data_IF_759805469210
#
_entry.id   IF_759805469210
#
_cell.length_a   1.000
_cell.length_b   1.000
_cell.length_c   1.000
_cell.angle_alpha   90.00
_cell.angle_beta   90.00
_cell.angle_gamma   90.00
#
_symmetry.space_group_name_H-M   'P 1'
#
loop_
_entity.id
_entity.type
_entity.pdbx_description
1 polymer ?
#
# COMPACT_ATOMS: atom_id res chain seq x y z
N UNK A 1 40.30 -11.69 -42.35
CA UNK A 1 40.56 -11.54 -40.73
C UNK A 1 39.05 -11.21 -39.90
N UNK A 2 38.35 -11.85 -39.85
CA UNK A 2 36.81 -11.95 -39.21
C UNK A 2 36.85 -11.90 -37.88
N UNK A 3 36.39 -10.41 -36.97
CA UNK A 3 36.24 -10.27 -35.84
C UNK A 3 34.93 -11.20 -35.33
N UNK A 4 34.67 -11.89 -34.32
CA UNK A 4 33.57 -12.89 -33.46
C UNK A 4 33.18 -11.79 -32.50
N UNK A 5 31.92 -10.97 -32.78
CA UNK A 5 31.38 -9.87 -31.51
C UNK A 5 30.12 -11.56 -31.03
N UNK A 6 31.08 -11.94 -30.30
CA UNK A 6 30.04 -12.92 -29.06
C UNK A 6 29.43 -12.11 -28.45
N UNK A 7 27.74 -12.83 -28.49
CA UNK A 7 25.99 -12.22 -28.06
C UNK A 7 26.47 -11.78 -26.15
N UNK A 8 27.11 -9.82 -26.69
CA UNK A 8 27.11 -9.44 -25.08
C UNK A 8 25.17 -10.13 -24.80
N UNK A 9 25.56 -11.33 -23.58
CA UNK A 9 24.23 -12.23 -23.05
C UNK A 9 24.02 -10.63 -22.09
N UNK A 10 22.67 -9.50 -22.24
CA UNK A 10 21.93 -8.61 -21.77
C UNK A 10 21.53 -9.16 -20.08
N UNK A 11 21.96 -9.03 -19.31
CA UNK A 11 21.75 -8.69 -18.01
C UNK A 11 20.54 -8.80 -17.72
N UNK A 12 19.48 -9.49 -18.05
CA UNK A 12 17.68 -9.31 -17.41
C UNK A 12 18.01 -8.34 -16.14
N UNK A 13 17.58 -7.09 -16.38
CA UNK A 13 17.46 -6.57 -14.62
C UNK A 13 15.77 -6.97 -15.04
N UNK A 14 15.65 -8.39 -13.91
CA UNK A 14 14.16 -8.44 -13.62
C UNK A 14 14.14 -8.11 -12.15
N UNK A 15 13.51 -6.51 -12.16
CA UNK A 15 12.73 -5.97 -11.22
C UNK A 15 12.25 -6.57 -10.87
N UNK A 16 12.38 -7.05 -9.79
CA UNK A 16 12.02 -7.43 -8.60
C UNK A 16 10.29 -6.60 -8.24
N UNK A 17 8.98 -6.70 -9.50
CA UNK A 17 7.91 -5.77 -8.86
C UNK A 17 7.85 -6.30 -7.65
N UNK A 18 7.39 -5.09 -7.12
CA UNK A 18 6.56 -5.68 -5.82
C UNK A 18 5.22 -6.22 -5.75
N UNK A 19 5.30 -7.63 -4.87
CA UNK A 19 3.79 -7.97 -5.18
C UNK A 19 2.69 -7.27 -4.20
N UNK A 20 1.58 -7.16 -4.22
CA UNK A 20 0.83 -6.64 -3.54
C UNK A 20 0.11 -7.77 -3.84
N UNK A 21 0.16 -9.06 -3.69
CA UNK A 21 -0.25 -10.41 -3.57
C UNK A 21 -0.57 -10.84 -1.71
N UNK A 22 -1.53 -11.14 -1.54
CA UNK A 22 -2.38 -11.53 -0.33
C UNK A 22 -1.56 -12.58 0.52
N UNK A 23 -0.78 -13.91 -0.29
CA UNK A 23 0.25 -14.25 0.10
C UNK A 23 1.72 -13.75 1.07
N UNK A 24 2.25 -12.31 0.31
CA UNK A 24 3.12 -11.96 0.42
C UNK A 24 2.98 -10.95 1.37
N UNK A 25 1.71 -10.66 2.18
CA UNK A 25 0.88 -9.72 2.77
C UNK A 25 1.97 -10.55 4.45
N UNK A 26 2.62 -9.94 5.13
CA UNK A 26 2.87 -10.39 6.34
C UNK A 26 1.93 -9.81 7.63
N UNK A 27 1.49 -10.60 8.39
CA UNK A 27 0.13 -9.93 9.51
C UNK A 27 1.07 -10.21 10.69
N UNK A 28 1.11 -8.61 11.03
CA UNK A 28 1.53 -8.04 12.67
C UNK A 28 0.75 -7.29 13.53
N UNK A 29 1.42 -7.17 14.76
CA UNK A 29 0.39 -6.55 15.51
C UNK A 29 0.29 -5.54 15.20
N UNK A 30 1.15 -4.43 14.53
CA UNK A 30 0.97 -3.20 13.77
C UNK A 30 -0.10 -3.09 12.66
N UNK A 31 -0.55 -4.21 11.84
CA UNK A 31 -1.66 -4.09 10.91
C UNK A 31 -2.98 -5.47 10.79
N UNK A 32 -2.63 -5.94 12.20
CA UNK A 32 -3.73 -6.93 12.62
C UNK A 32 -5.22 -6.34 12.29
N UNK A 33 -5.41 -5.47 12.80
CA UNK A 33 -6.86 -5.08 12.50
C UNK A 33 -7.10 -4.08 11.40
N UNK A 34 -6.36 -4.11 10.44
CA UNK A 34 -6.77 -3.55 9.19
C UNK A 34 -6.88 -4.67 8.45
N UNK A 35 -5.86 -5.71 8.37
CA UNK A 35 -5.87 -6.74 7.50
C UNK A 35 -7.11 -7.57 7.87
N UNK A 36 -7.85 -7.61 8.90
CA UNK A 36 -9.10 -8.23 9.40
C UNK A 36 -10.45 -7.51 8.81
N UNK A 37 -9.94 -5.93 8.94
CA UNK A 37 -10.97 -5.44 7.75
C UNK A 37 -11.07 -5.60 5.82
N UNK A 38 -10.47 -5.73 5.87
CA UNK A 38 -10.02 -5.69 4.69
C UNK A 38 -10.41 -7.89 3.92
N UNK A 39 -10.29 -8.73 5.45
CA UNK A 39 -10.50 -9.67 4.73
C UNK A 39 -12.10 -10.30 5.29
N UNK A 40 -12.55 -9.29 6.07
CA UNK A 40 -14.17 -9.53 6.45
C UNK A 40 -15.20 -8.66 5.25
N UNK A 41 -14.45 -8.43 3.97
CA UNK A 41 -15.16 -8.09 2.99
C UNK A 41 -15.87 -9.02 2.74
N UNK A 42 -17.55 -9.26 2.35
CA UNK A 42 -18.41 -7.96 2.48
C UNK A 42 -19.33 -7.32 3.27
N UNK A 43 -18.51 -8.08 4.33
CA UNK A 43 -19.31 -8.07 6.07
C UNK A 43 -18.66 -6.78 6.42
N UNK A 44 -18.50 -5.14 6.04
CA UNK A 44 -17.61 -4.31 6.48
C UNK A 44 -19.20 -3.26 7.05
N UNK A 45 -18.48 -2.62 8.23
CA UNK A 45 -19.55 -1.90 9.42
C UNK A 45 -20.12 -0.67 8.23
N UNK A 46 -19.55 -0.04 7.57
CA UNK A 46 -19.72 0.64 6.77
C UNK A 46 -19.81 0.26 5.20
N UNK A 47 -20.05 0.40 4.31
CA UNK A 47 -19.84 0.55 2.43
C UNK A 47 -18.44 1.63 2.15
N UNK A 48 -17.98 2.50 2.83
CA UNK A 48 -16.73 3.44 2.90
C UNK A 48 -16.36 3.21 3.89
N UNK A 49 -15.06 2.65 4.06
CA UNK A 49 -13.98 2.30 5.06
C UNK A 49 -12.87 3.27 4.12
N UNK A 50 -11.83 3.43 6.19
CA UNK A 50 -10.91 4.56 5.76
C UNK A 50 -9.80 3.63 6.58
N UNK A 51 -8.49 3.29 5.55
CA UNK A 51 -7.00 3.04 6.13
C UNK A 51 -6.40 4.00 6.28
N UNK A 52 -6.18 4.20 7.77
CA UNK A 52 -4.81 5.48 7.80
C UNK A 52 -3.79 4.72 8.24
N UNK A 53 -2.72 5.92 8.48
CA UNK A 53 -1.24 5.62 9.18
C UNK A 53 -0.33 6.02 8.63
N UNK A 54 0.82 6.04 9.06
CA UNK A 54 2.51 6.43 8.47
C UNK A 54 2.27 5.97 7.04
N UNK A 55 3.55 7.02 6.14
CA UNK A 55 3.75 6.13 5.10
C UNK A 55 4.74 4.98 5.15
N UNK A 56 4.86 4.25 3.78
CA UNK A 56 5.23 2.83 4.30
C UNK A 56 4.61 1.99 5.39
N UNK A 57 3.82 1.94 5.84
CA UNK A 57 2.68 1.18 6.72
C UNK A 57 2.07 0.07 6.19
N UNK A 58 1.81 -0.26 5.11
CA UNK A 58 1.43 -1.19 4.18
C UNK A 58 -0.03 -1.29 3.83
N UNK A 59 -0.59 0.20 3.86
CA UNK A 59 -1.96 0.65 3.15
C UNK A 59 -1.90 0.27 1.91
N UNK A 60 -1.36 0.84 1.06
CA UNK A 60 -1.67 0.19 -0.41
C UNK A 60 -1.57 -0.84 -0.80
N UNK A 61 -0.61 -1.97 0.28
CA UNK A 61 -1.10 -3.29 0.01
C UNK A 61 -2.00 -4.18 0.04
N UNK A 62 -2.70 -3.55 1.65
CA UNK A 62 -3.81 -3.98 1.77
C UNK A 62 -5.18 -3.38 0.75
N UNK A 63 -5.14 -2.28 0.56
CA UNK A 63 -5.97 -1.59 -0.62
C UNK A 63 -5.86 -2.73 -2.34
N UNK A 64 -4.68 -3.17 -2.20
CA UNK A 64 -4.64 -3.56 -3.41
C UNK A 64 -4.70 -5.06 -3.40
N UNK A 65 -4.72 -5.78 -2.22
CA UNK A 65 -5.48 -7.11 -1.68
C UNK A 65 -7.03 -7.13 -1.69
N UNK A 66 -7.28 -5.96 -1.47
CA UNK A 66 -8.91 -5.72 -1.53
C UNK A 66 -9.31 -5.73 -2.60
N UNK A 67 -8.93 -5.06 -3.53
CA UNK A 67 -9.10 -4.63 -4.81
C UNK A 67 -8.77 -5.61 -6.02
N UNK A 68 -8.18 -6.45 -5.60
CA UNK A 68 -7.95 -7.89 -6.71
C UNK A 68 -9.18 -8.48 -6.21
N UNK A 69 -9.23 -8.78 -4.66
CA UNK A 69 -10.20 -9.45 -4.26
C UNK A 69 -12.29 -9.17 -4.29
N UNK A 70 -12.47 -7.60 -4.70
CA UNK A 70 -13.37 -6.79 -4.93
C UNK A 70 -13.86 -6.72 -6.97
N UNK A 71 -12.45 -6.74 -7.19
CA UNK A 71 -12.43 -6.47 -8.83
C UNK A 71 -12.18 -4.41 -8.49
N UNK A 72 -12.10 -4.27 -7.36
CA UNK A 72 -11.86 -2.77 -7.68
C UNK A 72 -10.87 -2.15 -8.48
N UNK A 73 -11.49 -0.80 -9.00
CA UNK A 73 -10.29 -0.12 -9.48
C UNK A 73 -9.51 0.22 -8.32
N UNK A 74 -8.39 1.15 -8.78
CA UNK A 74 -7.61 1.97 -8.03
C UNK A 74 -7.29 3.46 -8.45
N UNK A 75 -7.75 4.40 -7.82
CA UNK A 75 -7.45 5.87 -8.31
C UNK A 75 -6.43 6.09 -7.39
N UNK A 76 -5.46 7.32 -7.52
CA UNK A 76 -4.88 8.32 -6.84
C UNK A 76 -6.01 9.28 -6.42
N UNK A 77 -6.22 10.28 -4.84
CA UNK A 77 -7.00 10.72 -4.92
C UNK A 77 -6.97 12.25 -5.46
N UNK A 78 -5.73 12.49 -6.16
CA UNK A 78 -5.63 13.67 -7.14
C UNK A 78 -6.05 13.79 -7.91
N UNK A 79 -6.57 12.20 -8.46
CA UNK A 79 -7.36 12.62 -9.88
C UNK A 79 -8.92 12.30 -9.82
N UNK A 80 -9.50 12.27 -8.53
CA UNK A 80 -10.42 12.16 -8.76
C UNK A 80 -11.60 12.99 -9.17
N UNK A 81 -11.45 14.97 -9.02
CA UNK A 81 -12.15 15.47 -10.03
C UNK A 81 -11.65 15.03 -11.14
N UNK A 82 -11.01 14.22 -12.02
CA UNK A 82 -11.11 14.54 -12.84
C UNK A 82 -11.51 12.61 -13.84
N UNK A 83 -12.35 12.30 -12.43
CA UNK A 83 -12.31 11.05 -13.20
C UNK A 83 -13.85 10.88 -13.10
N UNK A 84 -14.48 9.67 -14.46
CA UNK A 84 -15.97 9.73 -14.58
C UNK A 84 -16.08 8.58 -13.49
N UNK A 85 -16.43 8.79 -12.25
CA UNK A 85 -16.89 8.29 -10.98
C UNK A 85 -17.73 7.16 -11.79
N UNK A 86 -19.20 7.08 -12.36
CA UNK A 86 -19.70 5.81 -12.38
C UNK A 86 -19.18 4.94 -13.49
N UNK A 87 -17.92 5.36 -14.12
CA UNK A 87 -16.98 4.48 -14.29
C UNK A 87 -16.72 3.80 -13.95
N UNK A 88 -15.80 4.36 -12.68
CA UNK A 88 -15.03 3.70 -11.85
C UNK A 88 -15.34 2.86 -11.08
N UNK A 89 -17.00 3.29 -10.73
CA UNK A 89 -17.71 2.37 -9.60
C UNK A 89 -18.23 1.02 -10.44
N UNK A 90 -17.58 1.03 -11.76
CA UNK A 90 -18.91 -0.04 -12.28
C UNK A 90 -18.76 -1.63 -11.84
N UNK A 91 -18.16 -1.97 -11.35
CA UNK A 91 -17.60 -3.54 -10.67
C UNK A 91 -18.30 -3.56 -9.09
N UNK A 92 -18.68 -2.16 -8.99
CA UNK A 92 -19.32 -1.78 -7.72
C UNK A 92 -18.59 -2.03 -6.53
N UNK A 93 -16.94 -1.80 -6.63
CA UNK A 93 -16.20 -0.83 -5.95
C UNK A 93 -15.27 -0.14 -6.47
N UNK A 94 -14.63 0.86 -5.29
CA UNK A 94 -13.43 1.53 -5.68
C UNK A 94 -12.39 1.66 -4.64
N UNK A 95 -10.90 1.69 -4.37
CA UNK A 95 -10.22 2.54 -4.13
C UNK A 95 -9.56 3.92 -4.27
N UNK A 96 -9.69 4.86 -3.62
CA UNK A 96 -8.95 6.01 -4.05
C UNK A 96 -7.82 5.98 -2.68
N UNK A 97 -6.43 5.82 -3.25
CA UNK A 97 -5.60 6.15 -2.01
C UNK A 97 -5.11 7.61 -2.41
N UNK A 98 -4.02 7.92 -1.25
CA UNK A 98 -3.25 8.78 -0.47
C UNK A 98 -4.27 10.08 -0.97
N UNK A 99 -5.44 10.01 -0.04
CA UNK A 99 -6.11 11.14 0.55
C UNK A 99 -5.78 11.82 1.19
N UNK A 100 -5.24 13.26 0.87
CA UNK A 100 -4.38 14.27 2.28
C UNK A 100 -5.38 15.33 1.64
N UNK A 101 -4.85 16.39 2.51
CA UNK A 101 -5.43 17.61 3.35
C UNK A 101 -5.50 18.55 2.09
N UNK A 102 -4.06 18.68 1.84
CA UNK A 102 -3.29 19.74 0.84
C UNK A 102 -4.00 19.50 -0.71
N UNK A 103 -4.36 18.38 -1.02
CA UNK A 103 -4.42 18.88 -2.52
C UNK A 103 -6.13 17.78 -2.58
N UNK A 104 -6.85 18.06 -1.74
CA UNK A 104 -8.27 17.13 -1.24
C UNK A 104 -9.22 18.44 -2.13
N UNK A 105 -9.64 18.01 -3.18
CA UNK A 105 -10.71 18.40 -3.85
C UNK A 105 -12.40 17.73 -3.31
N UNK A 106 -12.73 18.75 -1.88
CA UNK A 106 -14.07 18.42 -1.52
C UNK A 106 -15.21 18.28 -2.39
N UNK A 107 -15.65 18.73 -3.78
CA UNK A 107 -16.81 18.20 -4.42
C UNK A 107 -16.42 17.10 -4.86
N UNK A 108 -15.31 16.57 -5.39
CA UNK A 108 -15.29 15.42 -6.02
C UNK A 108 -15.46 14.12 -4.95
N UNK A 109 -14.88 14.40 -4.08
CA UNK A 109 -14.89 13.75 -2.93
C UNK A 109 -16.13 13.51 -2.38
N UNK A 110 -17.17 14.76 -2.07
CA UNK A 110 -18.40 14.34 -1.71
C UNK A 110 -19.22 13.93 -2.76
N UNK A 111 -18.85 14.42 -4.27
CA UNK A 111 -19.69 13.31 -4.90
C UNK A 111 -19.76 12.10 -5.28
N UNK A 112 -17.96 11.51 -4.79
CA UNK A 112 -17.84 10.34 -4.67
C UNK A 112 -18.44 9.30 -3.28
N UNK A 113 -18.77 9.99 -2.12
CA UNK A 113 -19.23 9.21 -1.08
C UNK A 113 -20.45 9.36 -1.31
N UNK A 114 -21.47 10.02 -2.36
CA UNK A 114 -23.03 10.28 -2.36
C UNK A 114 -23.02 9.29 -3.57
N UNK A 115 -22.75 9.23 -4.85
CA UNK A 115 -22.18 8.42 -5.46
C UNK A 115 -22.28 6.49 -4.67
N UNK A 116 -21.48 5.99 -4.55
CA UNK A 116 -20.94 5.15 -3.76
C UNK A 116 -22.56 4.90 -2.58
N UNK A 117 -22.97 5.69 -1.72
CA UNK A 117 -24.13 5.46 -0.75
C UNK A 117 -25.25 5.14 -1.67
N UNK A 118 -25.61 6.02 -2.77
CA UNK A 118 -26.58 5.68 -3.99
C UNK A 118 -26.48 3.94 -4.84
N UNK A 119 -25.39 3.98 -4.98
CA UNK A 119 -25.41 3.12 -5.77
C UNK A 119 -25.02 1.84 -4.51
N UNK A 120 -24.93 1.96 -3.73
CA UNK A 120 -24.42 0.96 -2.41
C UNK A 120 -23.02 0.15 -2.88
N UNK A 121 -22.22 0.70 -3.15
CA UNK A 121 -20.84 0.15 -4.01
C UNK A 121 -19.90 0.42 -2.59
N UNK A 122 -19.02 -0.22 -2.73
CA UNK A 122 -17.99 -0.35 -1.58
C UNK A 122 -16.63 0.86 -1.73
N UNK A 123 -16.34 1.37 -0.94
CA UNK A 123 -14.75 2.59 -0.93
C UNK A 123 -14.21 2.41 0.04
N UNK A 124 -12.79 1.44 -0.70
CA UNK A 124 -11.87 2.07 0.64
C UNK A 124 -11.16 3.27 0.34
N UNK A 125 -10.92 4.22 1.46
CA UNK A 125 -10.08 5.28 1.25
C UNK A 125 -8.84 4.99 1.97
N UNK A 126 -7.24 5.49 1.51
CA UNK A 126 -6.48 5.39 2.71
C UNK A 126 -5.81 6.87 2.56
N UNK A 127 -5.28 6.76 3.74
CA UNK A 127 -4.99 8.29 3.51
C UNK A 127 -3.60 8.25 5.01
N UNK A 128 -2.42 9.50 4.99
CA UNK A 128 -1.13 9.33 6.36
C UNK A 128 -2.01 9.59 7.51
N UNK A 129 -2.89 10.28 7.35
CA UNK A 129 -4.19 11.13 8.61
C UNK A 129 -5.38 11.10 8.72
N UNK A 130 -5.89 10.80 9.77
CA UNK A 130 -7.61 10.42 9.57
C UNK A 130 -8.51 11.96 8.76
N UNK A 131 -8.96 11.21 7.86
CA UNK A 131 -9.69 12.83 7.33
C UNK A 131 -11.20 13.30 7.98
N UNK A 132 -11.20 12.17 9.22
CA UNK A 132 -11.78 12.71 10.17
C UNK A 132 -11.25 14.60 10.51
N UNK A 133 -10.32 14.71 10.84
CA UNK A 133 -9.77 15.78 10.91
C UNK A 133 -9.55 16.72 10.24
N UNK A 134 -9.68 16.58 8.99
CA UNK A 134 -9.51 17.66 7.53
C UNK A 134 -10.50 18.86 7.89
N UNK A 135 -9.45 20.01 7.72
CA UNK A 135 -10.04 21.56 7.72
C UNK A 135 -11.04 21.32 6.57
N UNK A 136 -11.72 20.41 5.85
CA UNK A 136 -13.12 20.93 4.98
C UNK A 136 -13.88 22.11 5.13
N UNK A 137 -14.03 22.91 3.75
CA UNK A 137 -15.39 24.19 4.05
C UNK A 137 -16.63 23.34 3.96
N UNK A 138 -16.55 22.26 3.13
CA UNK A 138 -18.20 21.60 2.81
C UNK A 138 -18.66 21.25 4.17
N UNK A 139 -19.57 22.10 4.94
CA UNK A 139 -19.95 21.29 6.46
C UNK A 139 -20.67 19.76 6.46
N UNK A 140 -21.21 19.27 5.04
CA UNK A 140 -21.91 17.90 5.25
C UNK A 140 -20.94 16.67 4.29
N UNK A 141 -20.19 17.36 3.59
CA UNK A 141 -18.60 16.77 3.80
C UNK A 141 -18.00 16.60 5.29
N UNK A 142 -17.84 17.85 5.72
CA UNK A 142 -16.98 16.90 7.35
C UNK A 142 -17.83 16.42 8.18
N UNK A 143 -19.31 16.31 8.58
CA UNK A 143 -19.96 15.59 9.44
C UNK A 143 -19.88 13.92 8.02
N UNK A 144 -19.75 13.62 7.09
CA UNK A 144 -19.44 12.52 6.59
C UNK A 144 -18.16 11.73 6.85
N UNK A 145 -17.43 12.75 6.62
CA UNK A 145 -15.95 12.23 7.07
C UNK A 145 -15.62 11.72 8.24
N UNK A 146 -16.10 12.93 9.30
CA UNK A 146 -16.39 12.32 10.72
C UNK A 146 -16.82 11.10 11.13
N UNK A 147 -18.26 10.68 10.29
CA UNK A 147 -18.94 9.09 10.28
C UNK A 147 -18.00 7.96 10.02
N UNK A 148 -17.56 8.13 9.03
CA UNK A 148 -16.40 7.30 7.85
C UNK A 148 -16.03 6.41 9.04
N UNK A 149 -15.93 5.05 9.03
CA UNK A 149 -15.30 4.01 9.61
C UNK A 149 -13.66 4.17 9.63
N UNK A 150 -12.72 4.42 10.18
CA UNK A 150 -11.34 3.75 10.23
C UNK A 150 -10.77 3.07 10.76
N UNK A 151 -9.75 2.58 10.44
CA UNK A 151 -8.80 1.92 11.14
C UNK A 151 -7.19 1.92 10.91
N UNK A 152 -6.45 2.56 11.53
CA UNK A 152 -5.77 2.40 11.30
C UNK A 152 -4.12 1.63 11.61
N UNK A 153 -3.32 1.59 10.95
CA UNK A 153 -2.06 1.29 10.74
C UNK A 153 -0.92 2.02 11.50
N UNK A 154 0.21 1.07 12.23
CA UNK A 154 1.23 1.35 12.93
C UNK A 154 2.04 1.21 12.40
N UNK A 155 3.59 1.73 12.15
CA UNK A 155 4.63 1.25 11.51
C UNK A 155 4.71 -0.18 12.36
N UNK A 156 5.69 -0.94 11.12
CA UNK A 156 6.18 -2.20 11.81
C UNK A 156 6.95 -2.46 12.87
N UNK A 157 6.27 -3.38 13.83
CA UNK A 157 6.97 -4.01 15.05
C UNK A 157 8.44 -4.39 14.71
N UNK A 158 9.00 -4.61 15.53
CA UNK A 158 10.61 -5.22 15.49
C UNK A 158 10.25 -6.74 14.67
N UNK A 159 9.48 -7.55 15.15
CA UNK A 159 9.13 -8.65 15.06
C UNK A 159 8.52 -8.85 13.55
N UNK A 160 7.91 -7.56 12.84
CA UNK A 160 7.29 -7.52 11.56
C UNK A 160 8.30 -7.25 10.56
N UNK A 161 8.98 -6.39 11.08
CA UNK A 161 10.65 -5.61 10.16
C UNK A 161 11.67 -6.52 9.97
N UNK A 162 11.84 -7.59 10.75
CA UNK A 162 12.96 -8.60 10.92
C UNK A 162 12.34 -9.57 9.84
N UNK A 163 10.94 -10.29 10.16
CA UNK A 163 10.51 -10.88 9.47
C UNK A 163 10.46 -10.52 8.04
N UNK A 164 10.10 -9.14 7.74
CA UNK A 164 10.21 -8.13 6.48
C UNK A 164 11.64 -8.22 5.56
N UNK A 165 12.69 -8.29 6.54
CA UNK A 165 13.83 -8.43 6.35
C UNK A 165 14.35 -9.44 5.69
N UNK A 166 14.30 -10.83 6.18
CA UNK A 166 14.04 -11.91 6.03
C UNK A 166 13.37 -12.63 4.45
N UNK A 167 12.08 -11.85 4.67
CA UNK A 167 11.53 -12.37 3.51
C UNK A 167 12.12 -12.25 2.30
N UNK A 168 12.10 -10.60 2.33
CA UNK A 168 12.68 -10.01 0.65
C UNK A 168 14.07 -10.24 0.69
N UNK A 169 14.82 -10.43 1.50
CA UNK A 169 16.22 -11.08 1.52
C UNK A 169 16.30 -12.46 0.08
N UNK A 170 14.99 -13.25 1.13
CA UNK A 170 14.73 -14.52 0.28
C UNK A 170 14.24 -14.80 -1.31
N UNK A 171 13.52 -13.94 -1.32
CA UNK A 171 13.06 -13.31 -2.40
C UNK A 171 13.94 -12.79 -3.78
N UNK A 172 14.68 -12.20 -2.88
CA UNK A 172 16.15 -12.02 -3.68
C UNK A 172 17.22 -13.05 -4.08
N UNK A 173 17.04 -14.42 -3.42
CA UNK A 173 17.86 -15.42 -3.28
C UNK A 173 19.31 -14.80 -1.98
N UNK A 174 19.47 -13.87 -1.51
CA UNK A 174 19.87 -13.38 -0.52
C UNK A 174 20.22 -14.21 1.23
N UNK A 175 21.22 -15.08 1.29
CA UNK A 175 21.75 -15.19 2.55
C UNK A 175 21.92 -14.14 3.73
N UNK A 176 20.96 -14.27 4.49
CA UNK A 176 21.01 -13.15 5.48
C UNK A 176 21.18 -13.97 6.34
N UNK A 177 22.32 -13.39 7.62
CA UNK A 177 22.31 -14.22 8.61
C UNK A 177 21.77 -13.24 9.90
N UNK A 178 21.33 -13.77 11.03
CA UNK A 178 21.01 -13.50 12.20
C UNK A 178 21.39 -12.05 12.73
N UNK A 179 22.59 -11.55 12.72
CA UNK A 179 23.72 -10.46 12.64
C UNK A 179 23.30 -9.60 11.54
N UNK A 180 23.08 -9.82 10.35
CA UNK A 180 22.90 -8.70 9.60
C UNK A 180 21.53 -8.35 10.11
N UNK A 181 20.71 -9.06 9.78
CA UNK A 181 19.39 -8.61 10.06
C UNK A 181 18.89 -7.76 11.27
N UNK A 182 19.72 -7.98 12.71
CA UNK A 182 20.06 -7.16 14.06
C UNK A 182 20.45 -6.10 13.70
N UNK A 183 21.61 -5.80 12.45
CA UNK A 183 22.05 -4.25 12.17
C UNK A 183 21.09 -3.74 11.72
N UNK A 184 20.73 -4.45 10.34
CA UNK A 184 19.68 -3.39 9.80
C UNK A 184 18.24 -3.35 10.36
N UNK A 185 17.85 -3.94 11.15
CA UNK A 185 16.53 -3.39 11.76
C UNK A 185 16.85 -2.64 12.82
N UNK A 186 17.91 -2.43 13.48
CA UNK A 186 18.41 -1.57 14.43
C UNK A 186 19.06 0.03 13.33
N UNK A 187 19.17 0.15 12.50
CA UNK A 187 19.47 0.85 11.47
C UNK A 187 19.09 1.73 10.33
N UNK A 188 18.11 0.76 10.04
CA UNK A 188 16.99 1.71 8.85
C UNK A 188 16.23 2.39 9.35
N UNK A 189 14.81 3.29 8.58
CA UNK A 189 13.99 3.18 9.01
C UNK A 189 12.70 2.31 9.32
N UNK A 190 11.96 2.65 10.06
CA UNK A 190 11.25 1.79 10.76
C UNK A 190 9.83 1.27 9.93
N UNK A 191 9.74 1.45 8.32
CA UNK A 191 8.87 1.41 7.22
C UNK A 191 9.11 -0.01 6.21
N UNK A 192 8.15 -0.07 5.77
CA UNK A 192 8.28 -1.24 4.28
C UNK A 192 8.93 -0.79 3.51
N UNK A 193 9.16 0.57 3.48
CA UNK A 193 9.79 1.53 2.09
C UNK A 193 11.27 1.39 2.56
N UNK A 194 11.94 1.32 3.90
CA UNK A 194 12.49 1.34 4.47
C UNK A 194 13.67 0.02 4.66
N UNK A 195 12.79 -0.93 5.10
CA UNK A 195 13.19 -2.26 4.55
C UNK A 195 13.68 -3.00 3.24
N UNK A 196 12.30 -2.45 2.57
CA UNK A 196 12.84 -2.70 0.91
C UNK A 196 14.17 -1.96 0.39
N UNK A 197 14.16 -0.78 0.73
CA UNK A 197 15.57 0.18 0.22
C UNK A 197 16.54 -0.57 0.36
N UNK A 198 16.86 -1.25 2.02
CA UNK A 198 18.09 -1.96 2.65
C UNK A 198 18.46 -2.89 1.71
N UNK A 199 17.34 -3.81 1.78
CA UNK A 199 17.57 -5.10 0.68
C UNK A 199 17.95 -5.13 -0.90
N UNK A 200 17.09 -4.06 -1.29
CA UNK A 200 17.81 -3.68 -3.26
C UNK A 200 19.46 -2.96 -2.71
N UNK A 201 19.56 -2.40 -1.73
CA UNK A 201 21.46 -1.77 -1.49
C UNK A 201 22.39 -3.06 -1.47
N UNK A 202 21.62 -3.75 -0.42
CA UNK A 202 22.58 -5.27 0.00
C UNK A 202 22.28 -6.33 -1.73
N UNK A 203 21.47 -6.60 -2.02
CA UNK A 203 21.58 -7.26 -3.42
C UNK A 203 22.83 -6.87 -4.33
N UNK A 204 22.61 -5.04 -4.17
CA UNK A 204 23.35 -4.46 -5.59
C UNK A 204 24.84 -4.81 -5.11
N UNK A 205 24.98 -4.90 -3.79
CA UNK A 205 26.60 -4.76 -3.19
C UNK A 205 27.40 -6.05 -3.55
N UNK A 206 25.99 -7.11 -2.99
CA UNK A 206 26.38 -8.83 -3.18
C UNK A 206 26.93 -8.87 -4.70
N UNK A 207 25.88 -8.81 -5.66
CA UNK A 207 26.49 -9.00 -7.03
C UNK A 207 27.79 -8.04 -7.08
N UNK A 208 27.75 -6.16 -6.86
CA UNK A 208 29.37 -5.78 -7.02
C UNK A 208 30.53 -7.06 -6.14
N UNK A 209 30.49 -7.89 -5.48
CA UNK A 209 31.28 -8.38 -4.73
C UNK A 209 31.33 -9.76 -4.97
N UNK A 210 30.50 -10.15 -5.85
CA UNK A 210 30.95 -11.17 -6.33
C UNK A 210 30.45 -12.18 -5.05
N UNK A 211 29.50 -12.26 -3.87
CA UNK A 211 29.66 -12.81 -2.59
C UNK A 211 27.94 -12.76 -2.36
N UNK A 212 27.04 -14.15 -3.29
CA UNK A 212 25.80 -14.15 -2.81
C UNK A 212 25.37 -14.46 -1.29
#
# INVERSE_FOLDING_TARGET
>A
MGSIFGPRQLVLALDHAVSFAREDFLRGPSNATALTLVERWPDWPDRIMTLTGPEGSGKSHLAAIWAGAAGARVLAAKLLAETDLPTALATGALVVEDLEQASLDERALFHLINLAREERAFVLLTARTSPAGFPVTIRDLASRLRALPSVALAPPDDILLRSLIVKLAADRQLSVDEALVNYLANRIERSFAGVRAAVVRLDEEAMRQHRP
#
